data_IF_879737916092
#
_entry.id   IF_879737916092
#
_cell.length_a   1.000
_cell.length_b   1.000
_cell.length_c   1.000
_cell.angle_alpha   90.00
_cell.angle_beta   90.00
_cell.angle_gamma   90.00
#
_symmetry.space_group_name_H-M   'P 1'
#
loop_
_entity.id
_entity.type
_entity.pdbx_description
1 polymer ?
#
# COMPACT_ATOMS: atom_id res chain seq x y z
N UNK A 1 2.77 4.09 -43.09
CA UNK A 1 2.65 3.51 -41.74
C UNK A 1 1.72 3.21 -41.23
N UNK A 2 1.35 2.12 -40.62
CA UNK A 2 -0.26 1.39 -40.16
C UNK A 2 -0.52 2.03 -39.44
N UNK A 3 -2.15 2.85 -39.34
CA UNK A 3 -2.87 3.48 -38.07
C UNK A 3 -3.56 2.18 -37.22
N UNK A 4 -3.28 1.20 -37.67
CA UNK A 4 -4.29 0.01 -36.88
C UNK A 4 -3.26 -0.71 -36.00
N UNK A 5 -2.24 -0.68 -35.77
CA UNK A 5 -1.22 -0.33 -34.76
C UNK A 5 -1.38 0.25 -33.43
N UNK A 6 -2.08 1.30 -33.38
CA UNK A 6 -2.08 2.31 -32.00
C UNK A 6 -3.10 2.14 -31.18
N UNK A 7 -4.15 1.26 -31.80
CA UNK A 7 -5.10 0.82 -30.72
C UNK A 7 -4.78 0.03 -29.72
N UNK A 8 -4.35 -1.35 -30.15
CA UNK A 8 -3.78 -1.80 -29.42
C UNK A 8 -2.54 -1.64 -28.44
N UNK A 9 -1.51 -0.92 -28.78
CA UNK A 9 -0.46 -0.22 -28.32
C UNK A 9 -0.56 0.70 -27.38
N UNK A 10 -2.05 1.37 -27.26
CA UNK A 10 -2.79 2.41 -26.37
C UNK A 10 -3.25 1.54 -25.20
N UNK A 11 -3.90 0.49 -25.28
CA UNK A 11 -4.43 -0.49 -23.82
C UNK A 11 -3.41 -1.08 -23.80
N UNK A 12 -2.49 -1.29 -24.01
CA UNK A 12 -0.92 -2.07 -23.38
C UNK A 12 -0.42 -1.37 -22.63
N UNK A 13 0.04 -0.17 -23.46
CA UNK A 13 0.62 1.23 -22.49
C UNK A 13 -0.39 1.24 -21.14
N UNK A 14 -1.44 1.81 -21.17
CA UNK A 14 -2.13 1.65 -20.07
C UNK A 14 -2.17 0.41 -19.10
N UNK A 15 -2.37 -0.62 -19.48
CA UNK A 15 -1.88 -1.86 -18.53
C UNK A 15 -0.45 -1.99 -18.10
N UNK A 16 0.63 -1.44 -18.76
CA UNK A 16 1.48 -1.21 -18.39
C UNK A 16 1.83 -0.28 -17.23
N UNK A 17 1.23 1.05 -17.23
CA UNK A 17 1.20 1.69 -16.20
C UNK A 17 0.12 1.81 -14.97
N UNK A 18 -0.86 0.56 -15.24
CA UNK A 18 -1.72 0.01 -14.00
C UNK A 18 -0.45 -0.76 -13.45
N UNK A 19 -0.13 -1.65 -13.93
CA UNK A 19 0.92 -2.82 -13.79
C UNK A 19 2.13 -2.26 -13.00
N UNK A 20 2.56 -1.33 -13.32
CA UNK A 20 3.41 0.03 -12.49
C UNK A 20 2.65 0.29 -11.11
N UNK A 21 1.43 1.37 -11.46
CA UNK A 21 1.00 1.81 -10.19
C UNK A 21 0.14 0.87 -8.70
N UNK A 22 -0.21 -0.65 -9.51
CA UNK A 22 -0.60 -1.61 -8.34
C UNK A 22 0.88 -2.17 -7.86
N UNK A 23 1.97 -2.25 -8.18
CA UNK A 23 3.55 -2.68 -7.54
C UNK A 23 3.48 -1.41 -6.84
N UNK A 24 3.20 -0.36 -6.65
CA UNK A 24 3.71 0.47 -5.61
C UNK A 24 2.67 0.87 -4.96
N UNK A 25 1.74 0.37 -5.15
CA UNK A 25 0.58 0.24 -4.04
C UNK A 25 0.94 -0.65 -3.24
N UNK A 26 0.98 -2.21 -3.88
CA UNK A 26 1.57 -2.98 -2.90
C UNK A 26 2.98 -2.99 -2.52
N UNK A 27 3.50 -2.41 -2.93
CA UNK A 27 5.06 -2.27 -2.07
C UNK A 27 4.40 -0.84 -0.51
N UNK A 28 3.76 -0.10 -0.71
CA UNK A 28 3.24 1.12 0.68
C UNK A 28 2.75 0.09 1.66
N UNK A 29 1.68 -0.67 0.79
CA UNK A 29 0.47 -1.54 2.06
C UNK A 29 1.41 -3.00 2.67
N UNK A 30 2.58 -3.20 1.88
CA UNK A 30 3.41 -4.34 3.11
C UNK A 30 4.37 -3.37 3.76
N UNK A 31 4.66 -2.26 3.42
CA UNK A 31 5.32 -1.65 4.25
C UNK A 31 4.90 -0.87 5.77
N UNK A 32 3.42 -0.51 5.29
CA UNK A 32 2.54 0.24 6.31
C UNK A 32 1.83 -1.45 7.22
N UNK A 33 1.84 -2.48 6.95
CA UNK A 33 1.16 -2.94 7.79
C UNK A 33 2.71 -4.44 7.84
N UNK A 34 3.24 -4.15 8.11
CA UNK A 34 4.67 -5.02 8.17
C UNK A 34 4.46 -5.60 9.71
N UNK A 35 4.45 -6.37 10.11
CA UNK A 35 4.12 -7.33 11.14
C UNK A 35 5.72 -7.82 11.85
N UNK A 36 6.97 -7.30 10.90
CA UNK A 36 8.40 -7.50 11.41
C UNK A 36 8.42 -7.25 13.12
N UNK A 37 9.37 -7.68 13.84
CA UNK A 37 9.85 -7.63 15.23
C UNK A 37 10.76 -6.14 15.39
N UNK A 38 11.28 -6.28 14.30
CA UNK A 38 12.21 -5.30 15.08
C UNK A 38 12.17 -3.92 13.91
N UNK A 39 11.02 -4.00 12.65
CA UNK A 39 10.38 -2.87 11.74
C UNK A 39 9.16 -2.53 12.15
N UNK A 40 8.08 -2.84 12.65
CA UNK A 40 6.65 -3.29 12.72
C UNK A 40 6.05 -1.17 11.84
N UNK A 41 5.31 -2.66 10.90
CA UNK A 41 4.69 -0.98 10.04
C UNK A 41 3.92 0.15 10.94
N UNK A 42 4.00 1.42 10.30
CA UNK A 42 3.38 2.44 10.70
C UNK A 42 1.62 2.02 11.30
N UNK A 43 0.82 1.55 10.33
CA UNK A 43 -0.36 1.39 11.02
C UNK A 43 -0.28 0.61 12.76
N UNK A 44 0.55 -0.64 12.26
CA UNK A 44 0.43 -1.26 13.98
C UNK A 44 0.88 -0.87 14.82
N UNK A 45 1.87 0.16 14.57
CA UNK A 45 2.38 0.99 15.97
C UNK A 45 1.46 2.01 16.01
N UNK A 46 0.67 2.72 15.53
CA UNK A 46 -0.44 3.50 15.39
C UNK A 46 -1.43 3.03 16.31
N UNK A 47 -2.08 1.53 16.02
CA UNK A 47 -2.98 1.15 16.71
C UNK A 47 -2.62 0.29 17.84
N UNK A 48 -1.45 -0.09 17.99
CA UNK A 48 -0.93 -0.83 19.21
C UNK A 48 -1.13 0.42 20.49
N UNK A 49 -0.43 1.83 20.19
CA UNK A 49 -0.75 2.91 20.59
C UNK A 49 -1.99 3.43 20.88
N UNK A 50 -2.93 3.47 20.12
CA UNK A 50 -4.25 3.89 20.53
C UNK A 50 -4.79 2.80 21.96
N UNK A 51 -4.75 1.23 21.34
CA UNK A 51 -4.91 0.96 22.34
C UNK A 51 -4.52 0.53 23.70
N UNK A 52 -3.07 0.97 23.90
CA UNK A 52 -2.62 0.88 25.15
C UNK A 52 -3.08 2.61 25.67
N UNK A 53 -3.69 3.25 25.19
CA UNK A 53 -3.67 4.92 25.64
C UNK A 53 -5.27 4.67 26.27
N UNK A 54 -5.83 3.86 25.73
CA UNK A 54 -7.10 3.28 26.16
C UNK A 54 -6.91 2.61 27.14
N UNK A 55 -6.43 1.47 27.33
CA UNK A 55 -6.29 0.04 28.71
C UNK A 55 -5.41 0.92 29.55
N UNK A 56 -5.08 2.25 29.56
CA UNK A 56 -4.08 2.83 30.51
C UNK A 56 -5.11 4.18 31.14
N UNK A 57 -6.60 4.02 30.75
CA UNK A 57 -7.44 5.13 31.37
C UNK A 57 -8.15 4.62 32.32
N UNK A 58 -7.49 4.19 33.53
CA UNK A 58 -8.22 3.81 34.68
C UNK A 58 -8.77 4.80 35.33
N UNK A 59 -9.60 4.48 36.08
CA UNK A 59 -11.09 5.04 36.81
C UNK A 59 -10.39 5.54 38.34
N UNK A 60 -10.49 7.01 38.24
CA UNK A 60 -9.89 7.42 39.73
C UNK A 60 -11.10 6.90 40.93
#
# INVERSE_FOLDING_TARGET
MSLKSQKGQVVIEYVLLLMIGVGIAALFTSLMVSRSPETPGFLIVKWTQIIQTIGQDYPD
#
